data_IF_805043150801
#
_entry.id   IF_805043150801
#
_cell.length_a   1.000
_cell.length_b   1.000
_cell.length_c   1.000
_cell.angle_alpha   90.00
_cell.angle_beta   90.00
_cell.angle_gamma   90.00
#
_symmetry.space_group_name_H-M   'P 1'
#
loop_
_entity.id
_entity.type
_entity.pdbx_description
1 polymer ?
#
# COMPACT_ATOMS: atom_id res chain seq x y z
N UNK A 1 -2.84 9.17 29.21
CA UNK A 1 -2.42 8.04 28.68
C UNK A 1 -2.31 8.22 27.04
N UNK A 2 -1.44 8.80 26.39
CA UNK A 2 -2.06 8.86 25.13
C UNK A 2 -1.61 7.39 24.11
N UNK A 3 -3.10 6.64 23.19
CA UNK A 3 -2.86 5.78 22.90
C UNK A 3 -2.54 6.45 21.22
N UNK A 4 -1.62 6.37 21.15
CA UNK A 4 -1.02 6.76 19.87
C UNK A 4 -0.30 5.42 19.31
N UNK A 5 -0.75 4.74 18.55
CA UNK A 5 -0.44 3.61 17.68
C UNK A 5 -1.09 3.50 16.35
N UNK A 6 -1.56 4.61 15.86
CA UNK A 6 -2.47 4.97 14.56
C UNK A 6 -1.20 4.81 13.76
N UNK A 7 -0.83 3.59 13.18
CA UNK A 7 0.14 3.26 12.46
C UNK A 7 -0.13 4.59 11.12
N UNK A 8 1.77 5.44 11.05
CA UNK A 8 1.50 6.18 10.08
C UNK A 8 1.85 5.34 9.13
N UNK A 9 0.66 5.96 8.27
CA UNK A 9 1.09 5.51 6.34
C UNK A 9 2.53 6.19 6.11
N UNK A 10 3.21 5.13 5.93
CA UNK A 10 4.02 5.86 4.63
C UNK A 10 4.27 6.00 3.09
N UNK A 11 5.16 6.86 2.73
CA UNK A 11 5.02 6.93 1.49
C UNK A 11 5.22 6.42 0.85
N UNK A 12 5.33 5.21 0.76
CA UNK A 12 4.94 3.76 -0.15
C UNK A 12 3.48 3.59 0.07
N UNK A 13 3.14 3.64 1.05
CA UNK A 13 1.49 2.98 1.39
C UNK A 13 0.63 4.24 0.90
N UNK A 14 1.30 5.64 0.95
CA UNK A 14 0.53 6.76 0.11
C UNK A 14 -0.33 6.27 -1.17
N UNK A 15 1.28 5.82 -2.03
CA UNK A 15 1.09 5.91 -3.17
C UNK A 15 0.25 4.50 -3.52
N UNK A 16 0.48 3.31 -3.20
CA UNK A 16 -0.52 1.85 -3.20
C UNK A 16 -1.62 2.91 -3.35
N UNK A 17 -2.07 3.26 -1.91
CA UNK A 17 -3.50 3.90 -2.20
C UNK A 17 -4.09 4.60 -3.01
N UNK A 18 -3.37 5.79 -3.73
CA UNK A 18 -3.62 6.66 -5.13
C UNK A 18 -3.51 5.82 -6.17
N UNK A 19 -2.61 4.45 -6.25
CA UNK A 19 -2.70 3.86 -7.92
C UNK A 19 -3.82 2.71 -7.71
N UNK A 20 -4.43 2.30 -6.62
CA UNK A 20 -5.99 1.64 -6.63
C UNK A 20 -6.77 2.42 -6.47
N UNK A 21 -6.97 3.74 -5.98
CA UNK A 21 -7.71 4.71 -6.42
C UNK A 21 -8.14 4.89 -7.70
N UNK A 22 -6.79 5.24 -8.35
CA UNK A 22 -7.02 5.45 -10.22
C UNK A 22 -7.28 4.30 -10.60
N UNK A 23 -7.23 3.01 -10.48
CA UNK A 23 -7.15 2.03 -10.96
C UNK A 23 -7.38 0.90 -10.19
N UNK A 24 -8.48 0.26 -9.67
CA UNK A 24 -8.65 -0.70 -8.41
C UNK A 24 -8.41 -2.34 -9.90
N UNK A 25 -7.90 -2.14 -10.83
CA UNK A 25 -7.96 -3.81 -11.73
C UNK A 25 -6.17 -3.96 -11.96
N UNK A 26 -5.40 -3.02 -11.23
CA UNK A 26 -4.48 -3.56 -11.12
C UNK A 26 -3.86 -4.46 -10.36
N UNK A 27 -2.69 -5.43 -11.22
CA UNK A 27 -2.59 -6.77 -10.42
C UNK A 27 -1.37 -6.22 -9.57
N UNK A 28 -1.47 -6.90 -8.10
CA UNK A 28 0.13 -6.49 -7.28
C UNK A 28 1.14 -6.40 -7.96
N UNK A 29 1.64 -7.12 -9.19
CA UNK A 29 3.10 -7.18 -9.95
C UNK A 29 3.01 -5.91 -10.59
N UNK A 30 1.83 -5.36 -11.18
CA UNK A 30 1.73 -4.06 -11.51
C UNK A 30 1.88 -2.97 -10.51
N UNK A 31 1.44 -3.27 -9.77
CA UNK A 31 1.09 -2.15 -8.99
C UNK A 31 2.60 -1.98 -8.25
N UNK A 32 3.43 -2.92 -7.83
CA UNK A 32 4.54 -2.92 -7.10
C UNK A 32 5.84 -2.44 -8.27
N UNK A 33 5.55 -2.58 -9.66
CA UNK A 33 6.34 -2.15 -10.56
C UNK A 33 5.78 -0.12 -10.30
N UNK A 34 4.93 0.36 -10.22
CA UNK A 34 4.82 1.86 -10.03
C UNK A 34 4.84 2.63 -8.75
N UNK A 35 5.07 1.77 -7.84
CA UNK A 35 5.54 2.12 -6.24
C UNK A 35 6.65 1.53 -5.96
N UNK A 36 7.90 1.18 -6.93
CA UNK A 36 8.89 0.69 -6.83
C UNK A 36 8.94 -0.76 -5.84
N UNK A 37 8.13 -1.24 -5.80
CA UNK A 37 8.36 -2.37 -4.79
C UNK A 37 8.33 -3.82 -5.75
N UNK A 38 8.65 -5.05 -5.23
CA UNK A 38 8.83 -6.32 -4.93
C UNK A 38 6.79 -6.98 -5.17
N UNK A 39 6.17 -7.83 -5.68
CA UNK A 39 5.12 -7.96 -5.80
C UNK A 39 4.85 -8.02 -4.06
N UNK A 40 5.48 -9.27 -3.19
CA UNK A 40 5.75 -10.00 -2.36
C UNK A 40 5.19 -8.64 -1.24
N UNK A 41 6.06 -7.53 -1.31
CA UNK A 41 5.99 -6.45 -0.48
C UNK A 41 5.31 -5.54 -0.33
N UNK A 42 4.32 -5.48 -1.57
CA UNK A 42 3.47 -4.43 -1.89
C UNK A 42 2.06 -5.45 -1.46
N UNK A 43 2.02 -6.86 -1.90
CA UNK A 43 0.74 -7.55 -1.35
C UNK A 43 0.82 -7.23 0.37
N UNK A 44 1.67 -7.83 0.88
CA UNK A 44 1.82 -7.36 2.41
C UNK A 44 1.49 -6.00 2.83
N UNK A 45 1.74 -4.73 1.94
CA UNK A 45 1.51 -3.35 2.24
C UNK A 45 -0.02 -2.95 2.35
N UNK A 46 -0.78 -3.73 1.12
CA UNK A 46 -2.14 -4.02 0.86
C UNK A 46 -2.94 -4.65 2.08
N UNK A 47 -2.69 -5.62 2.63
CA UNK A 47 -2.95 -6.44 3.31
C UNK A 47 -3.05 -5.77 4.76
N UNK A 48 -2.44 -5.10 5.02
CA UNK A 48 -1.83 -4.41 6.38
C UNK A 48 -2.79 -3.18 6.16
N UNK A 49 -3.34 -2.16 4.89
CA UNK A 49 -3.65 -0.96 4.40
C UNK A 49 -5.91 -1.43 4.83
N UNK A 50 -5.77 -2.97 4.41
CA UNK A 50 -7.39 -3.63 4.49
C UNK A 50 -7.89 -4.05 6.01
N UNK A 51 -6.58 -4.12 7.10
CA UNK A 51 -6.68 -4.60 8.25
C UNK A 51 -7.32 -3.26 8.83
#
# INVERSE_FOLDING_TARGET
>A
MENTFTSSLDSHDTRILAELQADARLTMAELGRRVHLSQPAVTERVRKLEA
#
